data_IF_600783800774
#
_entry.id   IF_600783800774
#
_cell.length_a   1.000
_cell.length_b   1.000
_cell.length_c   1.000
_cell.angle_alpha   90.00
_cell.angle_beta   90.00
_cell.angle_gamma   90.00
#
_symmetry.space_group_name_H-M   'P 1'
#
loop_
_entity.id
_entity.type
_entity.pdbx_description
1 polymer ?
#
# COMPACT_ATOMS: atom_id res chain seq x y z
N UNK A 1 -22.25 25.83 -8.81
CA UNK A 1 -21.59 26.36 -8.11
C UNK A 1 -20.76 27.79 -9.18
N UNK A 2 -21.15 28.67 -9.41
CA UNK A 2 -20.19 29.29 -10.54
C UNK A 2 -19.76 30.55 -9.37
N UNK A 3 -18.35 29.97 -8.95
CA UNK A 3 -17.33 30.66 -8.62
C UNK A 3 -17.05 31.73 -9.68
N UNK A 4 -16.49 32.57 -9.69
CA UNK A 4 -16.41 33.41 -10.81
C UNK A 4 -14.71 33.37 -10.86
N UNK A 5 -14.04 32.36 -10.51
CA UNK A 5 -12.35 32.12 -10.21
C UNK A 5 -12.28 31.03 -9.70
N UNK A 6 -12.86 30.01 -10.36
CA UNK A 6 -12.47 27.99 -10.15
C UNK A 6 -11.31 27.66 -10.37
N UNK A 7 -10.48 27.03 -9.55
CA UNK A 7 -9.33 26.62 -9.95
C UNK A 7 -9.44 24.64 -9.55
N UNK A 8 -8.55 23.81 -10.86
CA UNK A 8 -8.71 22.36 -10.71
C UNK A 8 -7.90 22.59 -9.59
N UNK A 9 -6.41 23.27 -9.25
CA UNK A 9 -5.86 23.22 -7.98
C UNK A 9 -5.57 24.96 -7.41
N UNK A 10 -5.19 24.95 -6.56
CA UNK A 10 -4.77 26.66 -6.13
C UNK A 10 -3.74 26.02 -5.02
N UNK A 11 -2.21 26.15 -5.77
CA UNK A 11 -0.93 26.35 -4.81
C UNK A 11 -0.17 24.94 -4.94
N UNK A 12 -1.33 23.73 -5.91
CA UNK A 12 -0.82 22.71 -6.09
C UNK A 12 -2.07 21.59 -5.24
N UNK A 13 -1.35 20.56 -5.17
CA UNK A 13 -2.24 19.09 -4.64
C UNK A 13 -1.74 19.20 -2.95
N UNK A 14 -2.40 19.61 -2.19
CA UNK A 14 -2.41 19.04 -0.97
C UNK A 14 -3.62 18.35 0.11
N UNK A 15 -3.03 17.38 1.17
CA UNK A 15 -3.77 16.85 1.61
C UNK A 15 -4.88 17.48 2.28
N UNK A 16 -4.72 18.37 2.80
CA UNK A 16 -5.21 19.80 3.34
C UNK A 16 -6.44 20.00 2.22
N UNK A 17 -6.55 20.05 1.19
CA UNK A 17 -7.47 20.18 0.36
C UNK A 17 -8.42 18.85 0.50
N UNK A 18 -8.90 18.12 1.42
CA UNK A 18 -9.35 16.88 1.24
C UNK A 18 -10.67 16.88 2.13
N UNK A 19 -11.64 16.94 2.04
CA UNK A 19 -12.76 17.16 3.38
C UNK A 19 -13.63 15.73 2.67
N UNK A 20 -14.12 15.37 3.19
CA UNK A 20 -15.28 14.31 2.94
C UNK A 20 -16.60 14.71 3.38
N UNK A 21 -17.27 14.70 2.45
CA UNK A 21 -18.83 15.14 2.47
C UNK A 21 -19.89 13.86 2.78
N UNK A 22 -21.21 13.50 2.67
CA UNK A 22 -22.41 12.50 3.03
C UNK A 22 -21.78 11.17 2.88
N UNK A 23 -20.62 11.06 1.97
CA UNK A 23 -20.71 9.71 1.83
C UNK A 23 -20.02 8.42 2.75
N UNK A 24 -20.12 7.56 2.51
CA UNK A 24 -19.21 6.64 3.27
C UNK A 24 -17.53 5.73 2.92
N UNK A 25 -17.46 7.18 1.58
CA UNK A 25 -15.87 6.71 1.09
C UNK A 25 -15.14 7.24 1.85
N UNK A 26 -14.90 7.36 3.24
CA UNK A 26 -13.69 7.60 3.82
C UNK A 26 -12.45 7.30 3.21
N UNK A 27 -12.22 5.85 3.13
CA UNK A 27 -11.21 5.31 2.58
C UNK A 27 -10.80 5.56 1.48
N UNK A 28 -11.40 6.20 0.10
CA UNK A 28 -10.89 6.64 -0.78
C UNK A 28 -10.63 7.97 -0.60
N UNK A 29 -10.95 8.95 0.44
CA UNK A 29 -10.30 10.06 1.02
C UNK A 29 -9.18 10.08 1.27
N UNK A 30 -8.67 8.92 2.64
CA UNK A 30 -7.47 8.52 2.90
C UNK A 30 -6.61 8.50 1.87
N UNK A 31 -6.95 7.74 0.93
CA UNK A 31 -5.99 7.43 -0.35
C UNK A 31 -5.36 8.38 -1.05
N UNK A 32 -6.19 9.32 -1.33
CA UNK A 32 -6.07 10.73 -1.72
C UNK A 32 -5.15 11.62 -0.96
N UNK A 33 -5.61 11.70 0.45
CA UNK A 33 -4.81 12.27 1.54
C UNK A 33 -3.11 11.48 1.54
N UNK A 34 -3.13 10.45 1.15
CA UNK A 34 -1.66 9.52 0.57
C UNK A 34 -1.16 10.27 -0.37
N UNK A 35 -1.86 9.93 -1.68
CA UNK A 35 -1.28 10.30 -3.04
C UNK A 35 -0.70 11.88 -2.80
N UNK A 36 -1.79 12.84 -2.22
CA UNK A 36 -0.95 14.30 -2.40
C UNK A 36 0.61 14.35 -1.82
N UNK A 37 0.90 13.30 -1.14
CA UNK A 37 2.40 13.49 -0.02
C UNK A 37 3.17 13.01 -1.38
N UNK A 38 2.97 12.62 -2.43
CA UNK A 38 3.72 12.09 -3.33
C UNK A 38 3.67 13.04 -4.82
N UNK A 39 4.22 14.40 -5.00
CA UNK A 39 4.17 14.56 -6.24
C UNK A 39 3.91 14.12 -7.42
N UNK A 40 4.76 12.97 -8.12
CA UNK A 40 5.37 12.16 -8.59
C UNK A 40 4.14 11.06 -8.97
N UNK A 41 3.39 10.90 -8.11
CA UNK A 41 2.33 9.92 -8.53
C UNK A 41 1.15 10.48 -8.42
N UNK A 42 0.81 11.53 -7.86
CA UNK A 42 -0.42 12.55 -7.97
C UNK A 42 -0.37 13.22 -9.70
N UNK A 43 0.25 13.51 -9.89
CA UNK A 43 1.18 13.73 -11.68
C UNK A 43 0.87 12.80 -12.85
N UNK A 44 0.73 11.72 -12.18
CA UNK A 44 -0.01 11.09 -13.34
C UNK A 44 -1.35 10.17 -13.34
N UNK A 45 -1.92 10.61 -11.91
CA UNK A 45 -3.33 10.55 -11.83
C UNK A 45 -4.33 11.95 -12.11
N UNK A 46 -3.48 12.75 -11.92
CA UNK A 46 -3.94 14.59 -12.45
C UNK A 46 -2.89 14.66 -13.52
N UNK A 47 -2.91 14.50 -14.56
CA UNK A 47 -2.39 14.93 -15.76
C UNK A 47 -2.27 16.39 -16.25
N UNK A 48 -1.50 17.15 -16.64
CA UNK A 48 -1.81 17.94 -17.51
C UNK A 48 -2.71 18.79 -16.42
N UNK A 49 -2.30 19.16 -15.07
CA UNK A 49 -3.29 20.18 -14.34
C UNK A 49 -3.42 21.43 -15.15
N UNK A 50 -1.85 22.71 -15.56
CA UNK A 50 -2.47 24.04 -15.75
C UNK A 50 -2.91 23.71 -17.95
N UNK A 51 -3.50 23.00 -18.15
CA UNK A 51 -4.19 22.47 -19.63
C UNK A 51 -5.80 22.27 -18.73
N UNK A 52 -6.02 21.70 -18.10
CA UNK A 52 -7.36 21.47 -17.66
C UNK A 52 -8.15 22.75 -16.59
N UNK A 53 -6.55 23.60 -16.53
CA UNK A 53 -7.55 24.61 -15.35
C UNK A 53 -7.88 25.68 -15.99
N UNK A 54 -8.67 26.22 -15.81
CA UNK A 54 -10.03 27.84 -15.80
C UNK A 54 -8.51 28.53 -15.79
N UNK A 55 -8.44 29.28 -17.10
CA UNK A 55 -7.70 30.22 -17.66
C UNK A 55 -8.51 31.24 -17.97
N UNK A 56 -8.50 32.36 -17.07
CA UNK A 56 -9.14 33.72 -17.44
C UNK A 56 -9.14 34.79 -18.76
N UNK A 57 -7.28 34.60 -18.84
CA UNK A 57 -7.18 35.14 -19.72
C UNK A 57 -7.36 34.70 -21.51
N UNK A 58 -7.92 32.94 -21.03
CA UNK A 58 -8.34 32.38 -22.47
C UNK A 58 -9.75 31.20 -22.06
N UNK A 59 -10.61 32.20 -21.64
CA UNK A 59 -12.19 31.80 -21.56
C UNK A 59 -12.57 30.27 -22.59
N UNK A 60 -12.11 30.68 -23.84
CA UNK A 60 -12.60 30.12 -25.15
C UNK A 60 -11.93 28.67 -25.16
N UNK A 61 -10.55 28.58 -24.02
CA UNK A 61 -10.41 27.50 -23.99
C UNK A 61 -10.89 26.14 -22.91
N UNK A 62 -11.48 26.77 -22.20
CA UNK A 62 -12.43 25.82 -21.17
C UNK A 62 -13.92 25.43 -22.12
N UNK A 63 -13.90 23.78 -21.93
CA UNK A 63 -14.74 23.37 -22.53
C UNK A 63 -15.69 22.58 -21.42
N UNK A 64 -15.33 22.92 -20.08
CA UNK A 64 -16.53 21.96 -18.91
C UNK A 64 -15.61 20.41 -18.73
N UNK A 65 -14.17 20.33 -19.08
CA UNK A 65 -14.19 18.93 -19.78
C UNK A 65 -12.33 18.26 -18.87
N UNK A 66 -13.01 17.76 -17.82
CA UNK A 66 -11.86 16.93 -17.32
C UNK A 66 -10.98 15.46 -17.53
N UNK A 67 -10.07 15.03 -17.21
CA UNK A 67 -9.75 13.81 -17.52
C UNK A 67 -8.55 13.36 -15.74
N UNK A 68 -9.00 12.05 -15.68
CA UNK A 68 -7.88 11.70 -14.54
C UNK A 68 -7.23 9.93 -14.90
N UNK A 69 -6.12 10.05 -14.57
CA UNK A 69 -5.84 8.11 -15.18
C UNK A 69 -6.03 7.31 -13.81
N UNK A 70 -6.82 6.30 -13.75
CA UNK A 70 -6.51 5.02 -13.07
C UNK A 70 -6.14 3.85 -13.40
N UNK A 71 -5.25 3.50 -12.58
CA UNK A 71 -4.72 1.50 -12.85
C UNK A 71 -5.69 0.81 -12.21
N UNK A 72 -5.92 0.31 -13.64
CA UNK A 72 -7.46 -1.03 -13.50
C UNK A 72 -6.64 -2.16 -14.09
N UNK A 73 -6.41 -2.82 -12.58
CA UNK A 73 -6.09 -4.15 -13.35
C UNK A 73 -5.01 -4.48 -14.25
N UNK A 74 -4.12 -3.95 -14.18
CA UNK A 74 -2.97 -3.89 -14.82
C UNK A 74 -2.61 -2.78 -16.16
N UNK A 75 -3.28 -2.06 -16.16
CA UNK A 75 -2.97 -0.73 -17.22
C UNK A 75 -3.77 0.44 -16.67
N UNK A 76 -3.32 1.08 -17.32
CA UNK A 76 -3.83 2.85 -16.92
C UNK A 76 -4.99 3.00 -17.82
N UNK A 77 -6.40 3.31 -17.16
CA UNK A 77 -6.98 3.57 -17.67
C UNK A 77 -7.56 5.35 -17.59
N UNK A 78 -7.47 6.36 -19.03
CA UNK A 78 -8.08 7.50 -18.99
C UNK A 78 -9.47 7.62 -18.60
N UNK A 79 -9.44 8.40 -17.59
CA UNK A 79 -10.94 8.91 -17.52
C UNK A 79 -11.79 10.35 -17.54
N UNK A 80 -12.53 10.45 -18.81
CA UNK A 80 -13.07 11.75 -19.17
C UNK A 80 -14.22 12.45 -18.39
N UNK A 81 -14.22 13.66 -17.77
CA UNK A 81 -15.72 13.68 -17.19
C UNK A 81 -16.42 15.30 -17.40
N UNK A 82 -17.20 15.46 -17.46
CA UNK A 82 -17.74 16.87 -17.27
C UNK A 82 -17.38 17.74 -15.70
N UNK A 83 -17.51 19.02 -15.69
CA UNK A 83 -17.51 19.39 -14.02
C UNK A 83 -18.71 19.64 -13.68
N UNK A 84 -19.84 19.16 -13.85
CA UNK A 84 -20.98 19.05 -13.39
C UNK A 84 -20.95 18.52 -11.99
N UNK A 85 -20.92 18.97 -10.75
CA UNK A 85 -20.63 18.11 -9.21
C UNK A 85 -22.43 18.35 -8.72
N UNK A 86 -22.43 17.20 -7.94
CA UNK A 86 -23.89 17.04 -6.96
C UNK A 86 -23.83 18.16 -5.87
N UNK A 87 -24.79 18.81 -5.93
CA UNK A 87 -25.05 19.67 -5.04
C UNK A 87 -26.42 19.73 -4.36
N UNK A 88 -26.18 20.21 -2.74
CA UNK A 88 -27.56 20.70 -2.06
C UNK A 88 -27.61 22.36 -2.04
N UNK A 89 -28.10 23.16 -2.31
CA UNK A 89 -28.29 24.30 -1.62
C UNK A 89 -27.11 25.36 -1.75
N UNK A 90 -26.66 24.86 -3.43
CA UNK A 90 -25.41 25.20 -3.86
C UNK A 90 -23.93 24.76 -3.35
N UNK A 91 -24.01 23.89 -2.15
CA UNK A 91 -22.93 23.41 -1.73
C UNK A 91 -22.62 21.96 -2.11
N UNK A 92 -21.28 21.47 -2.40
CA UNK A 92 -20.88 20.29 -2.68
C UNK A 92 -21.35 19.04 -1.96
N UNK A 93 -21.85 18.27 -2.04
CA UNK A 93 -22.84 16.92 -0.78
C UNK A 93 -21.62 16.36 -0.75
N UNK A 94 -20.77 15.62 -1.46
CA UNK A 94 -19.18 14.62 -1.78
C UNK A 94 -17.63 15.69 -1.62
N UNK A 95 -16.84 14.84 -2.01
CA UNK A 95 -15.57 15.37 -1.67
C UNK A 95 -15.21 16.76 -1.73
N UNK A 96 -14.68 17.86 -1.09
CA UNK A 96 -14.44 19.09 -1.50
C UNK A 96 -13.37 19.71 -0.31
N UNK A 97 -12.65 20.70 -1.39
CA UNK A 97 -11.51 21.47 -0.96
C UNK A 97 -12.13 22.41 0.22
N UNK A 98 -11.04 22.95 1.46
CA UNK A 98 -11.49 23.65 2.02
C UNK A 98 -11.70 25.33 1.44
N UNK A 99 -10.65 25.44 0.45
CA UNK A 99 -10.54 26.99 -0.38
C UNK A 99 -12.18 26.50 -1.65
N UNK A 100 -13.08 27.65 -1.28
CA UNK A 100 -14.24 27.29 -1.92
C UNK A 100 -14.34 27.22 -3.66
N UNK A 101 -12.88 27.51 -3.95
CA UNK A 101 -12.83 27.96 -5.45
C UNK A 101 -11.74 26.97 -6.03
N UNK A 102 -11.51 25.47 -5.25
CA UNK A 102 -10.85 24.85 -5.56
C UNK A 102 -11.35 23.02 -5.93
N UNK A 103 -11.79 22.66 -6.78
CA UNK A 103 -12.16 21.65 -7.30
C UNK A 103 -11.08 19.83 -7.57
N UNK A 104 -10.08 19.74 -7.51
CA UNK A 104 -9.59 18.95 -8.02
C UNK A 104 -9.86 17.62 -7.13
N UNK A 105 -10.35 17.46 -6.15
CA UNK A 105 -10.79 16.30 -5.28
C UNK A 105 -12.01 16.13 -5.50
N UNK A 106 -12.72 17.11 -5.57
CA UNK A 106 -14.17 16.60 -6.44
C UNK A 106 -14.44 15.84 -7.50
N UNK A 107 -13.45 16.75 -8.81
CA UNK A 107 -13.57 16.12 -9.79
C UNK A 107 -13.01 14.45 -10.12
N UNK A 108 -11.98 14.75 -8.91
CA UNK A 108 -10.88 13.23 -8.95
C UNK A 108 -12.02 12.18 -8.65
N UNK A 109 -13.08 12.34 -7.38
CA UNK A 109 -13.82 11.70 -6.93
C UNK A 109 -14.99 11.42 -7.87
N UNK A 110 -15.54 12.41 -8.63
CA UNK A 110 -16.49 11.83 -10.01
C UNK A 110 -15.80 11.34 -10.76
N UNK A 111 -14.62 11.28 -11.36
CA UNK A 111 -14.02 10.30 -12.33
C UNK A 111 -13.85 9.04 -11.61
N UNK A 112 -13.45 8.69 -10.80
CA UNK A 112 -13.25 7.47 -9.79
C UNK A 112 -15.37 7.01 -9.59
N UNK A 113 -15.99 7.65 -8.96
CA UNK A 113 -17.29 6.71 -9.08
C UNK A 113 -17.82 6.97 -10.55
N UNK A 114 -17.54 7.65 -11.66
CA UNK A 114 -17.83 7.30 -13.14
C UNK A 114 -17.35 5.83 -13.04
N UNK A 115 -16.07 5.53 -12.82
CA UNK A 115 -15.28 4.06 -13.06
C UNK A 115 -15.76 3.00 -11.89
N UNK A 116 -16.30 3.50 -10.89
CA UNK A 116 -17.19 2.30 -10.17
C UNK A 116 -18.70 2.45 -10.98
N UNK A 117 -18.87 3.34 -11.44
CA UNK A 117 -20.60 3.24 -12.19
C UNK A 117 -21.47 4.55 -11.48
N UNK A 118 -21.33 4.39 -10.31
CA UNK A 118 -22.02 5.82 -9.78
C UNK A 118 -21.41 6.09 -8.48
N UNK A 119 -21.70 6.78 -7.67
CA UNK A 119 -21.34 7.27 -6.29
C UNK A 119 -21.37 6.35 -5.35
N UNK A 120 -22.76 5.75 -5.43
CA UNK A 120 -23.20 4.85 -4.29
C UNK A 120 -22.61 3.47 -4.08
N UNK A 121 -21.93 3.61 -5.57
CA UNK A 121 -20.56 2.28 -5.31
C UNK A 121 -19.19 2.75 -5.01
N UNK A 122 -19.38 3.83 -4.35
CA UNK A 122 -18.11 4.10 -3.43
C UNK A 122 -18.39 4.28 -2.11
N UNK A 123 -19.58 3.82 -1.96
CA UNK A 123 -19.84 3.31 0.05
C UNK A 123 -19.15 2.46 -0.01
N UNK A 124 -18.41 1.85 1.42
CA UNK A 124 -17.68 1.06 2.05
C UNK A 124 -16.58 0.56 0.46
N UNK A 125 -15.54 -0.06 1.19
CA UNK A 125 -14.02 0.46 0.25
C UNK A 125 -12.99 0.02 0.70
N UNK A 126 -11.90 -0.40 0.36
CA UNK A 126 -10.86 -0.74 0.98
C UNK A 126 -9.87 0.76 0.13
N UNK A 127 -8.87 1.37 1.76
CA UNK A 127 -8.68 2.39 1.61
C UNK A 127 -6.92 1.69 0.19
N UNK A 128 -6.53 0.67 0.90
CA UNK A 128 -5.23 -0.18 -0.11
C UNK A 128 -5.61 -0.06 -1.34
N UNK A 129 -7.43 -0.61 -1.65
CA UNK A 129 -7.51 -0.39 -3.50
C UNK A 129 -7.44 1.13 -3.95
N UNK A 130 -7.59 1.59 -3.03
CA UNK A 130 -7.59 2.80 -4.44
C UNK A 130 -6.49 3.29 -4.33
N UNK A 131 -5.72 3.18 -3.23
CA UNK A 131 -4.29 3.51 -2.92
C UNK A 131 -3.50 2.82 -4.48
N UNK A 132 -3.88 1.66 -4.75
CA UNK A 132 -3.45 0.75 -5.97
C UNK A 132 -4.02 1.18 -7.11
N UNK A 133 -5.25 1.74 -6.90
CA UNK A 133 -6.04 2.55 -8.19
C UNK A 133 -5.22 3.88 -8.94
N UNK A 134 -4.58 4.32 -7.82
CA UNK A 134 -4.06 5.81 -8.06
C UNK A 134 -2.25 5.61 -8.68
N UNK A 135 -1.71 4.23 -8.24
CA UNK A 135 -0.33 4.28 -8.48
C UNK A 135 0.15 3.06 -8.97
N UNK A 136 -0.81 2.06 -9.25
CA UNK A 136 -0.27 0.48 -9.39
C UNK A 136 1.21 -0.06 -8.23
N UNK A 137 0.53 0.63 -7.40
CA UNK A 137 1.47 -0.32 -5.99
C UNK A 137 1.19 -1.72 -6.03
N UNK A 138 1.50 -2.75 -5.32
CA UNK A 138 1.38 -3.89 -4.91
C UNK A 138 1.14 -3.08 -3.22
N UNK A 139 0.01 -4.12 -2.59
CA UNK A 139 -0.58 -3.45 -1.70
C UNK A 139 -0.88 -4.66 -0.72
N UNK A 140 -0.47 -4.51 0.85
CA UNK A 140 -0.33 -5.64 1.82
C UNK A 140 -1.08 -5.37 3.39
N UNK A 141 -2.41 -5.75 3.56
CA UNK A 141 -2.72 -5.07 5.04
C UNK A 141 -2.13 -6.11 6.02
N UNK A 142 -2.12 -5.59 7.18
CA UNK A 142 -1.26 -6.62 8.45
C UNK A 142 -2.41 -6.11 9.66
N UNK A 143 -3.25 -7.13 9.44
CA UNK A 143 -3.97 -6.68 11.06
C UNK A 143 -3.00 -6.71 12.16
N UNK A 144 -3.21 -5.62 12.73
CA UNK A 144 -2.63 -5.68 14.48
C UNK A 144 -2.93 -6.09 15.22
N UNK A 145 -3.82 -6.57 15.62
CA UNK A 145 -4.37 -7.61 16.46
C UNK A 145 -4.04 -9.05 16.57
N UNK A 146 -4.31 -9.67 15.20
CA UNK A 146 -4.11 -11.10 15.21
C UNK A 146 -2.47 -10.87 15.14
N UNK A 147 -1.75 -10.21 14.65
CA UNK A 147 -0.43 -9.94 14.92
C UNK A 147 0.69 -9.39 16.34
N UNK A 148 -0.39 -9.28 17.19
CA UNK A 148 -0.31 -9.27 18.59
C UNK A 148 0.65 -8.33 19.03
N UNK A 149 0.49 -7.36 17.87
CA UNK A 149 1.36 -6.08 17.96
C UNK A 149 1.38 -4.98 19.06
N UNK A 150 0.24 -5.24 20.03
CA UNK A 150 0.09 -4.21 21.36
C UNK A 150 0.84 -4.74 22.13
N UNK A 151 1.39 -5.72 22.17
CA UNK A 151 2.81 -6.53 23.83
C UNK A 151 3.52 -6.79 23.15
N UNK A 152 3.52 -7.33 21.68
CA UNK A 152 4.78 -7.79 21.01
C UNK A 152 5.89 -7.19 20.93
N UNK A 153 7.19 -6.55 21.82
CA UNK A 153 8.12 -5.57 21.28
C UNK A 153 8.54 -6.17 19.87
N UNK A 154 9.31 -7.38 20.02
CA UNK A 154 10.01 -8.28 19.02
C UNK A 154 9.01 -7.65 17.60
N UNK A 155 7.81 -7.82 17.30
CA UNK A 155 6.84 -8.11 15.99
C UNK A 155 6.68 -5.91 15.88
N UNK A 156 6.54 -5.15 16.87
CA UNK A 156 6.52 -4.12 16.88
C UNK A 156 7.72 -3.31 16.19
N UNK A 157 8.93 -3.60 16.79
CA UNK A 157 10.17 -3.58 16.43
C UNK A 157 10.78 -3.72 14.99
N UNK A 158 9.95 -5.19 14.33
CA UNK A 158 10.08 -5.39 12.99
C UNK A 158 9.25 -4.38 12.00
N UNK A 159 8.32 -4.76 12.58
CA UNK A 159 7.25 -3.97 11.71
C UNK A 159 7.63 -2.23 11.48
N UNK A 160 7.98 -1.84 12.84
CA UNK A 160 8.35 -0.16 12.41
C UNK A 160 9.68 -0.02 11.60
N UNK A 161 10.17 -1.01 11.30
CA UNK A 161 11.62 -1.21 10.68
C UNK A 161 11.35 -1.60 9.41
N UNK A 162 9.96 -2.16 8.93
CA UNK A 162 9.62 -2.40 7.64
C UNK A 162 8.94 -1.26 7.06
N UNK A 163 8.35 -0.34 7.70
CA UNK A 163 6.83 0.59 7.17
C UNK A 163 7.95 1.86 7.46
N UNK A 164 9.38 2.06 8.36
CA UNK A 164 10.02 2.78 8.01
C UNK A 164 10.97 2.76 6.37
N UNK A 165 11.39 2.04 6.08
CA UNK A 165 11.84 1.19 4.88
C UNK A 165 10.99 1.49 3.12
N UNK A 166 9.24 1.26 3.95
CA UNK A 166 8.70 1.57 2.90
C UNK A 166 8.21 2.90 2.95
N UNK A 167 8.28 3.66 3.72
CA UNK A 167 8.11 5.56 4.02
C UNK A 167 9.26 6.01 3.04
N UNK A 168 10.40 5.45 3.48
CA UNK A 168 11.71 6.12 2.93
C UNK A 168 11.82 5.92 1.49
N UNK A 169 11.16 4.85 0.84
CA UNK A 169 11.33 4.49 -0.50
C UNK A 169 10.23 4.97 -1.19
N UNK A 170 9.30 6.09 -0.66
CA UNK A 170 8.27 6.62 -1.67
C UNK A 170 7.18 5.90 -1.36
N UNK A 171 6.32 4.60 -0.58
CA UNK A 171 5.70 4.11 -0.24
C UNK A 171 4.56 5.16 0.33
N UNK A 172 3.53 4.40 -0.10
CA UNK A 172 2.08 5.04 0.92
C UNK A 172 1.87 4.03 1.43
N UNK A 173 1.25 4.34 2.91
CA UNK A 173 0.79 3.68 3.98
C UNK A 173 -0.69 4.21 4.76
N UNK A 174 -1.63 3.87 4.69
CA UNK A 174 -2.56 4.02 5.50
C UNK A 174 -3.21 2.83 6.74
N UNK A 175 -3.55 3.27 7.45
CA UNK A 175 -4.00 2.58 8.84
C UNK A 175 -5.82 3.18 9.25
N UNK A 176 -5.78 2.19 9.91
CA UNK A 176 -7.52 1.86 10.67
C UNK A 176 -7.54 1.37 11.62
N UNK A 177 -9.02 1.66 12.26
CA UNK A 177 -9.06 1.44 13.90
C UNK A 177 -10.76 0.68 13.26
N UNK A 178 -11.03 -0.45 13.41
CA UNK A 178 -12.06 -1.34 13.38
C UNK A 178 -12.74 -1.10 14.62
N UNK A 179 -14.28 -1.33 13.83
CA UNK A 179 -15.36 -1.15 14.88
C UNK A 179 -16.25 -2.03 14.50
N UNK A 180 -17.02 -2.84 15.61
CA UNK A 180 -18.53 -3.90 15.34
C UNK A 180 -19.89 -3.10 14.39
N UNK A 181 -19.93 -1.90 14.57
CA UNK A 181 -21.18 -1.30 14.29
C UNK A 181 -20.64 -0.64 13.10
N UNK A 182 -21.78 0.03 12.15
CA UNK A 182 -21.20 0.86 10.93
C UNK A 182 -20.85 2.55 11.20
N UNK A 183 -20.61 2.49 12.87
CA UNK A 183 -20.97 3.99 12.88
C UNK A 183 -19.30 4.49 13.44
N UNK A 184 -18.96 6.06 13.15
CA UNK A 184 -18.07 6.25 13.07
C UNK A 184 -17.88 6.82 15.20
N UNK A 185 -16.53 6.39 15.86
CA UNK A 185 -17.26 6.89 17.16
C UNK A 185 -15.44 7.49 17.35
N UNK A 186 -15.49 8.96 18.00
CA UNK A 186 -14.70 9.48 18.51
C UNK A 186 -13.91 8.90 19.90
N UNK A 187 -13.23 8.05 19.99
CA UNK A 187 -12.58 7.99 21.83
C UNK A 187 -12.03 9.26 22.30
N UNK A 188 -11.72 8.66 23.61
CA UNK A 188 -11.70 9.25 24.36
C UNK A 188 -10.20 10.43 24.42
N UNK A 189 -9.42 9.44 23.35
CA UNK A 189 -8.45 10.31 23.53
C UNK A 189 -7.97 10.87 21.86
N UNK A 190 -9.57 10.97 21.32
CA UNK A 190 -9.11 12.13 20.39
C UNK A 190 -9.30 11.21 18.57
N UNK A 191 -8.98 10.02 18.50
CA UNK A 191 -8.77 8.62 17.69
C UNK A 191 -10.37 8.56 16.99
N UNK A 192 -10.48 8.51 16.24
CA UNK A 192 -11.84 7.96 15.66
C UNK A 192 -11.99 6.46 14.84
N UNK A 193 -12.88 5.66 15.11
CA UNK A 193 -12.85 4.51 15.26
C UNK A 193 -14.09 4.21 13.76
N UNK A 194 -13.82 3.42 13.15
CA UNK A 194 -14.45 3.35 11.76
C UNK A 194 -14.15 4.85 10.72
N UNK A 195 -12.95 4.66 10.94
CA UNK A 195 -12.37 5.65 10.33
C UNK A 195 -10.71 5.30 9.95
N UNK A 196 -10.09 6.03 8.26
CA UNK A 196 -9.09 5.55 7.73
C UNK A 196 -8.17 6.83 7.99
N UNK A 197 -6.58 6.46 8.44
CA UNK A 197 -5.83 7.58 8.73
C UNK A 197 -4.80 7.28 7.36
N UNK A 198 -3.92 8.45 7.37
CA UNK A 198 -2.70 8.20 6.27
C UNK A 198 -1.55 8.43 7.25
N UNK A 199 -0.24 7.07 7.05
CA UNK A 199 0.59 7.55 7.72
C UNK A 199 1.47 8.66 6.82
N UNK A 200 1.94 9.60 7.37
CA UNK A 200 2.55 10.66 6.61
C UNK A 200 4.42 10.61 6.89
N UNK A 201 4.56 10.38 8.03
CA UNK A 201 6.00 10.13 8.43
C UNK A 201 6.32 9.57 9.31
N UNK A 202 7.02 8.54 9.35
CA UNK A 202 8.15 7.76 10.20
C UNK A 202 9.36 7.74 10.33
N UNK A 203 9.73 7.57 12.33
CA UNK A 203 11.35 8.13 12.42
C UNK A 203 11.52 8.07 13.57
N UNK A 204 13.08 7.92 14.24
CA UNK A 204 13.59 7.80 14.78
C UNK A 204 13.91 8.87 15.64
N UNK A 205 13.70 9.37 16.61
CA UNK A 205 13.81 10.53 17.35
C UNK A 205 14.55 9.84 18.41
N UNK A 206 15.95 10.61 18.94
CA UNK A 206 16.63 10.71 19.96
C UNK A 206 15.97 12.11 21.16
N UNK A 207 15.60 11.57 22.13
CA UNK A 207 15.04 12.12 23.34
C UNK A 207 16.22 12.53 24.72
N UNK A 208 16.10 13.55 25.37
CA UNK A 208 17.09 13.82 26.22
C UNK A 208 18.01 14.56 25.83
N UNK A 209 18.58 15.47 26.96
CA UNK A 209 19.98 15.95 27.00
C UNK A 209 21.19 15.19 26.65
N UNK A 210 22.37 15.62 26.34
CA UNK A 210 23.56 14.63 26.37
C UNK A 210 24.05 15.20 27.37
N UNK A 211 24.08 14.64 28.71
CA UNK A 211 24.77 15.00 29.95
C UNK A 211 26.49 14.73 29.98
N UNK A 212 26.98 15.48 29.80
CA UNK A 212 28.53 15.14 29.47
C UNK A 212 29.16 13.90 30.24
N UNK A 213 28.44 13.26 31.36
CA UNK A 213 28.55 11.89 32.22
C UNK A 213 27.84 10.89 31.93
N UNK A 214 27.23 10.82 30.79
CA UNK A 214 25.98 9.87 30.50
C UNK A 214 25.53 9.74 28.93
N UNK A 215 26.56 9.31 27.85
CA UNK A 215 26.33 9.64 26.67
C UNK A 215 25.18 8.63 26.02
N UNK A 216 24.24 8.48 26.76
CA UNK A 216 23.01 7.83 26.24
C UNK A 216 21.57 8.64 26.52
N UNK A 217 21.61 8.90 24.76
CA UNK A 217 20.50 9.19 24.58
C UNK A 217 19.32 8.15 24.41
N UNK A 218 18.16 8.13 24.57
CA UNK A 218 17.08 7.21 24.25
C UNK A 218 16.62 7.29 23.16
N UNK A 219 16.16 6.40 22.20
CA UNK A 219 15.95 6.33 20.70
C UNK A 219 14.20 6.26 21.05
N UNK A 220 13.18 6.64 20.70
CA UNK A 220 12.17 7.11 20.44
C UNK A 220 11.76 6.75 18.69
N UNK A 221 10.79 5.38 18.83
CA UNK A 221 9.97 4.96 17.48
C UNK A 221 8.79 6.25 17.40
N UNK A 222 8.58 7.03 16.37
CA UNK A 222 7.59 7.88 16.07
C UNK A 222 7.37 7.33 14.93
N UNK A 223 5.81 7.62 15.07
CA UNK A 223 4.58 7.80 13.62
C UNK A 223 4.09 8.62 13.11
N UNK A 224 3.66 9.46 12.33
CA UNK A 224 2.88 10.87 12.39
C UNK A 224 1.65 10.32 11.25
N UNK A 225 0.66 10.45 11.77
CA UNK A 225 -0.53 10.49 11.07
C UNK A 225 -1.46 11.48 10.70
N UNK A 226 -2.26 11.75 9.59
CA UNK A 226 -3.32 12.63 9.09
C UNK A 226 -4.55 11.72 9.36
N UNK A 227 -5.65 12.84 10.10
CA UNK A 227 -7.16 12.56 9.95
C UNK A 227 -7.59 13.02 8.54
N UNK A 228 -7.77 12.38 7.42
CA UNK A 228 -8.58 12.91 6.34
C UNK A 228 -9.75 14.45 6.93
N UNK A 229 -9.95 14.15 7.42
CA UNK A 229 -11.29 15.15 7.99
C UNK A 229 -10.61 16.51 8.30
N UNK A 230 -9.69 16.50 8.55
CA UNK A 230 -8.72 17.77 8.85
C UNK A 230 -8.56 18.77 10.20
N UNK A 231 -9.31 17.15 11.44
CA UNK A 231 -9.37 18.03 12.43
C UNK A 231 -9.45 16.49 13.46
N UNK A 232 -9.95 16.53 14.78
CA UNK A 232 -9.69 15.23 15.84
C UNK A 232 -8.60 14.80 15.89
N UNK A 233 -6.85 15.81 16.45
CA UNK A 233 -6.29 14.64 16.72
C UNK A 233 -6.06 13.78 18.32
N UNK A 234 -4.79 13.17 17.76
CA UNK A 234 -4.42 12.45 19.25
C UNK A 234 -3.86 13.27 20.34
N UNK A 235 -4.97 13.31 21.31
CA UNK A 235 -4.68 13.90 22.71
C UNK A 235 -3.77 13.06 23.73
N UNK A 236 -3.13 11.84 23.25
CA UNK A 236 -2.37 11.70 24.37
C UNK A 236 -1.27 12.08 24.13
N UNK A 237 0.12 11.15 24.80
CA UNK A 237 1.23 11.34 24.89
C UNK A 237 2.24 11.69 23.84
N UNK A 238 3.04 13.45 23.29
CA UNK A 238 3.26 13.43 22.10
C UNK A 238 2.18 13.78 21.06
N UNK A 239 1.23 14.43 21.53
CA UNK A 239 0.46 15.41 20.89
C UNK A 239 0.36 16.79 20.58
N UNK A 240 0.10 17.38 20.15
CA UNK A 240 0.52 18.60 19.52
C UNK A 240 1.01 18.94 20.91
N UNK A 241 -0.13 19.28 21.36
CA UNK A 241 0.41 20.65 22.97
C UNK A 241 1.26 19.46 24.06
N UNK A 242 1.43 18.32 23.66
CA UNK A 242 2.06 17.81 24.65
C UNK A 242 3.16 18.22 25.16
N UNK A 243 3.53 18.14 26.13
CA UNK A 243 4.71 18.51 27.20
C UNK A 243 6.33 18.09 27.06
N UNK A 244 5.94 16.72 26.72
CA UNK A 244 6.83 15.66 26.49
C UNK A 244 8.15 16.49 25.05
N UNK A 245 7.29 17.27 24.47
CA UNK A 245 8.16 17.86 23.03
C UNK A 245 9.09 18.94 24.14
N UNK A 246 8.98 19.36 25.15
CA UNK A 246 10.26 20.26 25.85
C UNK A 246 11.51 19.65 26.20
N UNK A 247 11.27 17.58 25.78
CA UNK A 247 12.49 17.10 25.78
C UNK A 247 13.41 17.25 24.89
N UNK A 248 13.17 17.37 23.93
CA UNK A 248 13.12 17.01 22.66
C UNK A 248 14.15 18.63 21.74
N UNK A 249 15.05 18.94 21.87
CA UNK A 249 15.90 19.95 21.32
C UNK A 249 15.60 21.18 19.91
N UNK A 250 15.84 22.33 19.86
CA UNK A 250 15.31 22.88 19.04
C UNK A 250 15.39 22.59 17.35
N UNK A 251 17.03 22.26 17.36
CA UNK A 251 17.51 21.67 16.46
C UNK A 251 17.00 19.88 15.73
N UNK A 252 17.01 19.53 17.04
CA UNK A 252 15.78 17.89 16.52
C UNK A 252 14.89 17.96 15.84
N UNK A 253 14.29 18.95 16.24
CA UNK A 253 12.91 19.58 15.98
C UNK A 253 13.16 20.26 14.47
N UNK A 254 13.60 20.84 14.26
CA UNK A 254 14.26 21.80 12.97
C UNK A 254 14.61 20.39 12.15
N UNK A 255 15.72 19.81 12.36
CA UNK A 255 16.25 18.92 11.60
C UNK A 255 14.90 17.25 10.91
N UNK A 256 14.21 17.54 11.47
CA UNK A 256 12.97 16.49 11.20
C UNK A 256 11.97 16.80 11.36
N UNK A 257 11.68 18.30 10.82
CA UNK A 257 10.62 19.09 10.54
C UNK A 257 9.75 18.81 11.10
N UNK A 258 9.75 18.64 12.03
CA UNK A 258 7.99 18.97 12.70
C UNK A 258 7.25 20.12 13.02
N UNK A 259 6.41 20.17 12.22
CA UNK A 259 4.92 21.08 12.38
C UNK A 259 4.15 20.46 13.44
N UNK A 260 3.79 21.39 14.78
CA UNK A 260 2.70 21.11 15.50
C UNK A 260 2.04 21.49 14.99
N UNK A 261 0.72 21.83 14.29
CA UNK A 261 -0.30 22.86 13.74
C UNK A 261 -1.19 21.79 13.92
N UNK A 262 -2.55 22.37 14.20
CA UNK A 262 -3.79 21.41 14.73
C UNK A 262 -4.62 21.77 13.07
N UNK A 263 -4.05 20.84 11.91
CA UNK A 263 -4.71 20.63 10.85
C UNK A 263 -4.55 19.17 10.41
N UNK A 264 -4.83 18.91 11.13
CA UNK A 264 -5.41 17.02 11.46
C UNK A 264 -4.20 15.61 11.27
N UNK A 265 -2.78 16.41 11.40
CA UNK A 265 -1.83 16.19 11.53
C UNK A 265 -1.05 15.63 13.30
N UNK A 266 -0.78 14.38 13.53
CA UNK A 266 -0.42 14.38 14.66
C UNK A 266 0.59 13.71 14.69
N UNK A 267 1.47 13.11 15.82
CA UNK A 267 2.82 12.41 15.99
C UNK A 267 1.80 11.40 17.25
N UNK A 268 2.73 10.50 17.34
CA UNK A 268 2.26 9.70 18.45
C UNK A 268 3.62 8.38 18.72
N UNK A 269 3.75 7.72 19.66
CA UNK A 269 5.00 6.75 19.94
C UNK A 269 3.94 5.33 19.15
N UNK A 270 5.03 4.78 18.30
CA UNK A 270 4.63 3.11 17.29
C UNK A 270 4.09 2.69 18.33
N UNK A 271 4.44 2.60 19.44
CA UNK A 271 4.07 1.93 20.67
C UNK A 271 2.33 2.11 20.91
N UNK A 272 1.84 3.74 21.43
CA UNK A 272 1.08 3.81 21.05
C UNK A 272 -0.09 3.44 20.05
N UNK A 273 0.71 3.72 18.85
CA UNK A 273 -0.53 3.01 18.00
C UNK A 273 -0.31 2.10 17.67
N UNK A 274 0.17 0.78 17.75
CA UNK A 274 0.41 -0.43 17.83
C UNK A 274 -0.99 -0.84 18.82
N UNK A 275 -1.14 -0.10 20.05
CA UNK A 275 -2.28 -0.37 21.02
C UNK A 275 -3.59 0.18 20.47
N UNK A 276 -3.60 0.94 19.33
CA UNK A 276 -4.73 2.14 19.38
C UNK A 276 -5.65 1.63 18.20
N UNK A 277 -4.54 1.43 16.96
CA UNK A 277 -5.11 0.88 15.53
C UNK A 277 -5.04 -0.79 15.68
N UNK A 278 -5.96 -1.28 14.60
CA UNK A 278 -6.46 -2.21 14.30
C UNK A 278 -5.61 -2.93 12.85
N UNK A 279 -5.25 -2.04 12.10
CA UNK A 279 -5.22 -2.94 10.59
C UNK A 279 -4.25 -1.65 10.19
N UNK A 280 -3.29 -2.35 9.30
CA UNK A 280 -2.43 -1.40 8.38
C UNK A 280 -2.33 -1.63 7.03
N UNK A 281 -2.18 -0.80 5.59
CA UNK A 281 -2.13 -1.46 4.64
C UNK A 281 -0.92 -0.55 4.12
N UNK A 282 -0.09 -1.27 3.80
CA UNK A 282 1.44 -0.68 3.36
C UNK A 282 1.70 -1.53 1.16
N UNK A 283 0.90 -0.04 1.20
CA UNK A 283 1.56 -0.24 -0.54
C UNK A 283 2.72 0.72 -0.72
N UNK A 284 3.15 -0.17 -1.74
CA UNK A 284 4.76 -0.70 -2.02
C UNK A 284 4.52 0.22 -3.35
N UNK A 285 5.53 1.00 -3.68
CA UNK A 285 5.75 1.60 -5.36
C UNK A 285 6.79 0.40 -5.96
N UNK A 286 6.21 0.25 -6.86
CA UNK A 286 7.09 -0.87 -8.09
C UNK A 286 8.42 -0.52 -8.46
N UNK A 287 9.11 -0.21 -8.40
CA UNK A 287 10.17 0.49 -9.49
C UNK A 287 10.81 -0.77 -10.24
N UNK A 288 10.49 -0.93 -11.52
CA UNK A 288 10.78 -2.09 -12.48
C UNK A 288 11.43 -1.60 -13.05
N UNK A 289 12.19 -0.33 -13.34
CA UNK A 289 13.31 0.72 -13.94
C UNK A 289 14.36 -0.06 -14.06
N UNK A 290 14.60 -0.53 -15.42
CA UNK A 290 16.33 -1.24 -15.61
C UNK A 290 17.20 -0.44 -15.89
N UNK A 291 17.08 0.73 -15.54
CA UNK A 291 17.75 1.98 -15.81
C UNK A 291 18.12 2.87 -13.83
N UNK A 292 17.72 1.97 -13.28
CA UNK A 292 17.39 2.19 -11.67
C UNK A 292 18.33 1.88 -11.12
N UNK A 293 19.56 2.39 -10.39
CA UNK A 293 20.41 1.53 -9.39
C UNK A 293 19.57 0.81 -8.10
N UNK A 294 18.66 1.64 -7.75
CA UNK A 294 17.60 0.71 -6.88
C UNK A 294 16.41 -0.32 -7.49
N UNK A 295 16.59 -0.99 -8.35
CA UNK A 295 15.24 -1.97 -9.12
C UNK A 295 15.85 -2.71 -7.92
N UNK A 296 14.27 -3.10 -7.16
CA UNK A 296 14.11 -3.81 -6.30
C UNK A 296 12.89 -4.58 -6.13
N UNK A 297 12.74 -4.81 -7.28
CA UNK A 297 11.23 -5.80 -7.87
C UNK A 297 10.92 -6.23 -9.07
N UNK A 298 11.10 -7.47 -9.46
CA UNK A 298 10.68 -8.08 -10.39
C UNK A 298 9.08 -7.86 -10.72
N UNK A 299 8.53 -7.18 -11.83
CA UNK A 299 6.94 -7.35 -12.05
C UNK A 299 7.04 -8.60 -12.95
N UNK A 300 5.67 -9.96 -13.05
CA UNK A 300 5.51 -10.44 -14.39
C UNK A 300 3.69 -10.20 -13.66
N UNK A 301 2.94 -9.68 -15.08
CA UNK A 301 1.24 -9.93 -15.05
C UNK A 301 1.12 -11.15 -15.88
N UNK A 302 0.27 -11.70 -15.66
CA UNK A 302 -1.04 -12.73 -15.75
C UNK A 302 -2.79 -12.45 -15.63
N UNK A 303 -2.94 -12.88 -17.13
CA UNK A 303 -4.23 -12.70 -17.15
C UNK A 303 -5.10 -13.76 -17.01
N UNK A 304 -6.22 -13.96 -16.51
CA UNK A 304 -6.50 -15.90 -16.23
C UNK A 304 -8.01 -14.99 -16.12
N UNK A 305 -9.26 -15.90 -16.34
CA UNK A 305 -10.43 -16.14 -16.20
C UNK A 305 -11.08 -17.04 -15.44
N UNK A 306 -12.18 -17.48 -15.09
CA UNK A 306 -12.96 -18.26 -14.75
C UNK A 306 -14.06 -18.79 -15.22
N UNK A 307 -14.34 -19.96 -16.13
CA UNK A 307 -15.37 -19.67 -17.04
C UNK A 307 -15.83 -21.10 -17.22
N UNK A 308 -17.40 -20.90 -16.73
CA UNK A 308 -17.83 -22.49 -16.18
C UNK A 308 -17.78 -22.97 -18.08
N UNK A 309 -17.69 -24.54 -18.72
CA UNK A 309 -18.11 -25.35 -19.42
C UNK A 309 -18.37 -26.47 -19.09
N UNK A 310 -19.76 -26.78 -19.98
CA UNK A 310 -20.46 -28.17 -19.55
C UNK A 310 -19.37 -29.10 -19.78
N UNK A 311 -18.26 -29.23 -20.62
CA UNK A 311 -17.08 -30.12 -20.32
C UNK A 311 -15.96 -29.74 -19.63
N UNK A 312 -15.90 -30.97 -18.73
CA UNK A 312 -15.23 -30.76 -16.93
C UNK A 312 -13.65 -30.26 -17.12
N UNK A 313 -13.08 -30.52 -18.51
CA UNK A 313 -11.50 -30.65 -18.83
C UNK A 313 -11.48 -29.29 -19.01
N UNK A 314 -12.63 -28.13 -19.73
CA UNK A 314 -12.34 -26.93 -20.60
C UNK A 314 -13.03 -26.22 -19.15
N UNK A 315 -14.02 -26.88 -18.07
CA UNK A 315 -14.32 -26.06 -17.09
C UNK A 315 -12.60 -25.37 -16.53
N UNK A 316 -13.34 -24.09 -15.80
CA UNK A 316 -12.30 -23.16 -15.45
C UNK A 316 -12.68 -23.01 -13.92
N UNK A 317 -13.49 -22.81 -13.22
CA UNK A 317 -14.31 -22.66 -11.91
C UNK A 317 -14.22 -23.61 -10.81
N UNK A 318 -13.23 -23.99 -10.99
CA UNK A 318 -12.81 -25.04 -9.89
C UNK A 318 -12.93 -24.96 -8.26
N UNK A 319 -12.89 -23.61 -8.26
CA UNK A 319 -13.11 -23.34 -5.99
C UNK A 319 -12.18 -23.69 -5.35
N UNK A 320 -12.19 -23.51 -4.85
CA UNK A 320 -10.79 -23.49 -3.64
C UNK A 320 -10.37 -25.26 -3.37
N UNK A 321 -9.39 -25.32 -1.98
CA UNK A 321 -9.13 -26.67 -2.07
C UNK A 321 -10.10 -27.19 -1.32
N UNK A 322 -11.17 -27.08 -0.79
CA UNK A 322 -12.21 -27.38 0.01
C UNK A 322 -13.04 -28.11 -0.72
N UNK A 323 -13.11 -28.08 -2.82
CA UNK A 323 -13.53 -28.50 -3.87
C UNK A 323 -12.66 -29.64 -4.39
N UNK A 324 -12.05 -30.40 -4.04
CA UNK A 324 -10.48 -31.38 -4.27
C UNK A 324 -11.19 -31.90 -5.81
N UNK A 325 -12.44 -32.20 -6.02
CA UNK A 325 -12.86 -32.72 -7.26
C UNK A 325 -12.60 -32.05 -8.31
N UNK A 326 -12.52 -30.15 -8.28
CA UNK A 326 -12.68 -29.85 -9.30
C UNK A 326 -11.49 -28.65 -8.90
N UNK A 327 -11.00 -28.50 -8.14
CA UNK A 327 -9.75 -27.62 -7.63
C UNK A 327 -8.63 -27.51 -8.96
N UNK A 328 -8.72 -28.57 -9.53
CA UNK A 328 -7.32 -28.33 -10.29
C UNK A 328 -7.57 -28.25 -11.95
N UNK A 329 -9.28 -27.73 -12.24
CA UNK A 329 -10.00 -26.79 -13.16
C UNK A 329 -9.51 -25.45 -13.66
N UNK A 330 -8.71 -25.01 -12.22
CA UNK A 330 -8.90 -23.72 -12.35
C UNK A 330 -7.38 -23.28 -13.20
N UNK A 331 -7.12 -21.70 -13.96
CA UNK A 331 -6.58 -21.80 -14.08
C UNK A 331 -4.96 -21.85 -13.16
N UNK A 332 -3.68 -22.53 -13.77
CA UNK A 332 -2.62 -22.45 -13.47
C UNK A 332 -1.32 -22.26 -13.79
N UNK A 333 -0.75 -20.90 -12.97
CA UNK A 333 0.39 -20.63 -13.20
C UNK A 333 1.70 -21.11 -12.49
N UNK A 334 2.42 -21.13 -13.70
CA UNK A 334 3.94 -21.79 -13.11
C UNK A 334 4.85 -20.19 -12.49
N UNK A 335 5.24 -19.80 -11.81
CA UNK A 335 6.52 -18.75 -11.39
C UNK A 335 7.83 -19.74 -11.99
N UNK A 336 8.53 -18.83 -12.81
CA UNK A 336 9.40 -19.51 -13.45
C UNK A 336 10.54 -18.77 -12.89
N UNK A 337 11.40 -18.93 -11.53
CA UNK A 337 12.01 -18.38 -11.11
C UNK A 337 13.67 -17.63 -12.12
N UNK A 338 13.81 -17.00 -11.65
CA UNK A 338 15.13 -16.39 -13.03
C UNK A 338 16.23 -17.41 -12.53
N UNK A 339 16.56 -17.65 -13.61
CA UNK A 339 18.25 -18.75 -13.52
C UNK A 339 17.76 -19.71 -12.85
N UNK A 340 17.43 -20.84 -14.39
CA UNK A 340 18.02 -22.10 -14.27
C UNK A 340 18.98 -22.08 -15.00
N UNK A 341 20.29 -21.94 -14.76
CA UNK A 341 21.14 -21.90 -15.49
C UNK A 341 21.85 -22.71 -15.39
N UNK A 342 21.86 -24.07 -16.61
CA UNK A 342 22.21 -25.01 -16.43
C UNK A 342 23.35 -25.05 -17.65
N UNK A 343 24.77 -24.45 -16.75
CA UNK A 343 25.89 -24.14 -17.19
C UNK A 343 26.84 -24.49 -15.85
N UNK A 344 26.90 -26.10 -15.69
CA UNK A 344 28.17 -26.34 -15.67
C UNK A 344 28.04 -28.20 -15.66
N UNK A 345 27.86 -28.51 -16.34
CA UNK A 345 28.61 -30.12 -16.16
C UNK A 345 29.76 -30.26 -15.01
N UNK A 346 29.60 -31.08 -14.13
CA UNK A 346 30.69 -31.38 -13.37
C UNK A 346 30.67 -32.58 -12.78
N UNK A 347 31.75 -33.90 -12.88
CA UNK A 347 31.21 -35.21 -12.91
C UNK A 347 30.46 -35.91 -12.02
N UNK A 348 30.12 -35.62 -10.75
CA UNK A 348 28.85 -36.65 -10.40
C UNK A 348 27.76 -36.98 -10.28
N UNK A 349 26.83 -35.88 -10.73
CA UNK A 349 25.59 -35.52 -11.40
C UNK A 349 25.23 -34.97 -12.35
N UNK A 350 24.76 -34.64 -13.17
CA UNK A 350 24.65 -34.22 -14.46
C UNK A 350 23.94 -33.17 -14.82
N UNK A 351 22.86 -32.69 -13.61
CA UNK A 351 22.14 -31.49 -13.39
C UNK A 351 22.05 -31.22 -11.98
N UNK A 352 22.91 -30.17 -10.78
CA UNK A 352 22.66 -29.69 -9.89
C UNK A 352 22.15 -28.45 -10.32
N UNK A 353 20.89 -28.40 -9.28
CA UNK A 353 20.50 -26.63 -9.03
C UNK A 353 21.46 -26.01 -8.23
N UNK A 354 21.60 -24.80 -8.58
CA UNK A 354 22.66 -24.08 -7.83
C UNK A 354 21.92 -23.37 -6.56
N UNK A 355 22.49 -23.56 -5.51
CA UNK A 355 21.82 -22.52 -4.34
C UNK A 355 22.36 -21.07 -4.37
N UNK A 356 22.19 -20.00 -4.17
CA UNK A 356 22.39 -18.30 -4.19
C UNK A 356 23.13 -18.61 -3.06
N UNK A 357 24.21 -18.18 -2.50
CA UNK A 357 24.99 -17.10 -1.33
C UNK A 357 24.15 -16.62 -0.77
N UNK A 358 24.20 -16.93 0.60
CA UNK A 358 22.89 -16.22 1.78
C UNK A 358 23.50 -16.57 3.14
N UNK A 359 24.34 -15.50 4.12
CA UNK A 359 24.35 -15.77 5.31
C UNK A 359 23.48 -15.66 6.21
N UNK A 360 22.46 -16.01 5.67
CA UNK A 360 20.92 -15.95 6.86
C UNK A 360 20.40 -17.54 6.86
N UNK A 361 20.81 -17.87 8.69
CA UNK A 361 20.73 -19.51 8.71
C UNK A 361 18.89 -19.76 8.18
N UNK A 362 18.06 -18.94 8.54
CA UNK A 362 16.55 -19.22 8.04
C UNK A 362 16.53 -19.41 6.95
N UNK A 363 17.73 -19.53 6.22
CA UNK A 363 17.25 -19.65 4.54
C UNK A 363 17.16 -21.72 4.92
N UNK A 364 17.94 -22.02 5.17
CA UNK A 364 18.15 -23.72 5.57
C UNK A 364 16.40 -24.23 5.86
N UNK A 365 15.49 -23.81 6.15
CA UNK A 365 14.09 -24.21 6.39
C UNK A 365 13.22 -23.54 5.47
N UNK A 366 13.51 -22.78 4.36
CA UNK A 366 12.05 -23.04 3.22
C UNK A 366 12.51 -24.04 2.16
N UNK A 367 11.15 -24.12 1.94
CA UNK A 367 10.60 -25.72 0.98
C UNK A 367 11.39 -25.41 0.02
N UNK A 368 12.02 -24.52 -0.63
CA UNK A 368 12.59 -24.09 -2.18
C UNK A 368 14.18 -24.86 -1.98
N UNK A 369 15.06 -24.62 -0.72
CA UNK A 369 15.82 -24.91 -0.25
C UNK A 369 16.50 -26.04 0.19
N UNK A 370 15.22 -26.56 1.05
CA UNK A 370 14.70 -28.17 1.21
C UNK A 370 15.03 -28.79 0.04
N UNK A 371 13.81 -28.58 -0.72
CA UNK A 371 13.74 -29.43 -2.27
C UNK A 371 14.94 -29.22 -3.12
N UNK A 372 15.65 -28.25 -3.09
CA UNK A 372 17.22 -28.06 -4.16
C UNK A 372 18.38 -29.03 -3.33
N UNK A 373 18.16 -29.35 -1.97
CA UNK A 373 19.16 -29.92 -1.22
C UNK A 373 18.86 -31.66 -1.65
N UNK A 374 17.58 -32.37 -1.56
CA UNK A 374 16.66 -33.15 -1.30
C UNK A 374 17.15 -33.66 -3.48
N UNK A 375 17.12 -32.66 -4.55
CA UNK A 375 17.39 -32.71 -5.48
C UNK A 375 18.81 -33.14 -5.83
N UNK A 376 19.82 -32.25 -5.08
CA UNK A 376 20.96 -32.18 -5.33
C UNK A 376 21.86 -33.39 -4.35
N UNK A 377 21.27 -34.37 -3.80
CA UNK A 377 21.28 -35.72 -3.17
C UNK A 377 21.04 -36.45 -3.96
N UNK A 378 20.13 -36.83 -4.98
CA UNK A 378 20.11 -37.57 -5.74
C UNK A 378 20.72 -38.33 -6.44
N UNK A 379 20.90 -39.74 -6.68
CA UNK A 379 21.63 -39.79 -7.60
C UNK A 379 21.42 -39.56 -9.08
N UNK A 380 22.62 -39.85 -10.15
CA UNK A 380 22.32 -38.77 -11.53
C UNK A 380 21.55 -40.30 -12.55
N UNK A 381 21.47 -41.49 -11.93
CA UNK A 381 20.09 -42.07 -12.64
C UNK A 381 18.62 -41.78 -12.33
N UNK A 382 18.74 -41.18 -11.37
CA UNK A 382 17.42 -40.61 -10.98
C UNK A 382 17.14 -39.69 -11.90
N UNK A 383 18.42 -38.47 -11.60
CA UNK A 383 18.25 -36.84 -12.35
C UNK A 383 17.88 -36.95 -13.76
N UNK A 384 18.83 -38.00 -14.57
CA UNK A 384 18.85 -38.28 -15.64
C UNK A 384 17.89 -39.28 -16.38
N UNK A 385 16.96 -39.19 -15.50
CA UNK A 385 15.73 -40.10 -16.48
C UNK A 385 14.76 -39.88 -17.59
N UNK A 386 14.92 -40.84 -18.40
CA UNK A 386 14.63 -40.62 -19.88
C UNK A 386 13.44 -40.16 -19.82
N UNK A 387 12.27 -40.12 -18.84
CA UNK A 387 10.96 -40.07 -18.72
C UNK A 387 10.29 -39.58 -17.39
N UNK A 388 9.19 -39.17 -17.10
CA UNK A 388 8.59 -38.81 -16.40
C UNK A 388 8.52 -40.08 -15.18
N UNK A 389 7.92 -40.74 -15.54
CA UNK A 389 7.57 -42.45 -15.25
C UNK A 389 8.67 -42.99 -14.98
N UNK A 390 10.02 -42.71 -15.14
CA UNK A 390 10.83 -43.56 -15.08
C UNK A 390 11.81 -42.43 -13.74
N UNK A 391 11.71 -41.86 -13.99
CA UNK A 391 12.16 -40.64 -12.80
C UNK A 391 11.21 -41.07 -11.48
N UNK A 392 10.29 -41.06 -11.51
CA UNK A 392 9.32 -41.61 -10.68
C UNK A 392 9.71 -42.56 -9.85
N UNK A 393 9.73 -43.90 -10.56
CA UNK A 393 9.93 -45.10 -10.55
C UNK A 393 11.65 -44.85 -10.00
N UNK A 394 12.57 -44.49 -10.31
CA UNK A 394 13.70 -44.68 -9.48
C UNK A 394 14.23 -44.13 -8.72
N UNK A 395 13.45 -42.93 -8.22
CA UNK A 395 13.46 -41.72 -7.52
C UNK A 395 12.94 -42.92 -6.24
N UNK A 396 11.35 -43.55 -6.31
CA UNK A 396 10.85 -44.36 -5.44
C UNK A 396 12.00 -45.32 -4.54
N UNK A 397 12.48 -46.25 -5.55
CA UNK A 397 13.58 -47.04 -5.65
C UNK A 397 14.99 -46.88 -4.49
N UNK A 398 15.08 -45.66 -4.80
CA UNK A 398 16.22 -44.98 -4.13
C UNK A 398 15.90 -44.29 -2.80
N UNK A 399 14.73 -43.99 -2.33
CA UNK A 399 13.93 -43.60 -1.29
C UNK A 399 14.01 -44.81 -0.16
N UNK A 400 13.08 -45.88 -1.25
CA UNK A 400 13.27 -46.89 -0.13
C UNK A 400 14.41 -47.68 0.50
N UNK A 401 15.72 -47.30 -0.46
CA UNK A 401 16.76 -48.17 0.08
C UNK A 401 18.02 -46.98 1.22
N UNK A 402 17.23 -45.93 1.27
CA UNK A 402 17.59 -44.80 1.94
C UNK A 402 16.62 -44.66 3.56
N UNK A 403 15.65 -44.89 3.46
CA UNK A 403 14.99 -45.47 4.90
C UNK A 403 14.85 -46.74 5.40
#
# INVERSE_FOLDING_TARGET
IFDPHPHLTIHGISSHDLHQGSLGNCWFVAACSCLALRKKLWQKVIPNIKEQDWDQKKPEKYAGIFHFHFWCFGEWIDVVIDDRLPTIDNKLIYCSSKEPNEFWSALLEKAYAKMAGCYEALDGGSTAEAIVDFTGAVAESINLIDGNYDYSIIEQVKLFRDLLKVNKRGGLISCYIMVSAQRTIETDVGLVKGHAYSVTSILKMSVGQKNLCSGKSEKLFMIRLRNPWGNKEWKGAWSDESEEWKKVSKSERTRLGLTLENNGEFWMTFEDWCKNFTDVDICRIVNTSFFSIHKTWEKKMMRGQWTKNPNATLNRSGGCLNNEATFLQNPQHKPKPKHICCSSKRRNNGWKVTKERSSLELRSNFLTVRAINQWNSLPSEVVGSPSLKAFQKRLDNHLAEVI
#
